data_IF_080092805268
#
_entry.id   IF_080092805268
#
_cell.length_a   1.000
_cell.length_b   1.000
_cell.length_c   1.000
_cell.angle_alpha   90.00
_cell.angle_beta   90.00
_cell.angle_gamma   90.00
#
_symmetry.space_group_name_H-M   'P 1'
#
loop_
_entity.id
_entity.type
_entity.pdbx_description
1 polymer ?
#
# COMPACT_ATOMS: atom_id res chain seq x y z
N UNK A 1 10.33 -4.73 16.15
CA UNK A 1 8.67 -4.64 15.62
C UNK A 1 7.90 -3.57 16.14
N UNK A 2 7.11 -2.97 15.62
CA UNK A 2 5.90 -2.02 16.26
C UNK A 2 4.62 -2.64 16.00
N UNK A 3 3.80 -2.26 17.10
CA UNK A 3 1.77 -2.40 16.70
C UNK A 3 1.63 -1.10 16.76
N UNK A 4 0.34 -1.08 15.51
CA UNK A 4 -0.66 -0.32 15.17
C UNK A 4 -2.03 -0.49 16.22
N UNK A 5 -2.00 0.88 17.07
CA UNK A 5 -3.21 0.67 18.43
C UNK A 5 -4.22 1.23 17.71
N UNK A 6 -5.75 1.00 17.57
CA UNK A 6 -6.80 1.35 17.63
C UNK A 6 -7.82 1.20 18.27
N UNK A 7 -8.61 1.97 18.28
CA UNK A 7 -9.83 1.78 19.28
C UNK A 7 -11.13 1.14 18.44
N UNK A 8 -10.97 1.25 17.46
CA UNK A 8 -12.08 -0.20 16.82
C UNK A 8 -12.20 -0.04 15.35
N UNK A 9 -12.65 -0.37 14.64
CA UNK A 9 -12.07 -0.64 13.72
C UNK A 9 -12.58 0.66 12.58
N UNK A 10 -14.07 1.18 12.83
CA UNK A 10 -14.26 2.52 12.26
C UNK A 10 -12.46 3.55 12.36
N UNK A 11 -12.42 3.92 13.60
CA UNK A 11 -11.69 4.47 13.63
C UNK A 11 -10.02 3.86 13.17
N UNK A 12 -10.03 3.04 12.76
CA UNK A 12 -8.76 2.10 11.97
C UNK A 12 -8.96 2.74 11.11
N UNK A 13 -9.99 2.60 10.06
CA UNK A 13 -10.65 2.94 8.75
C UNK A 13 -10.15 4.45 8.57
N UNK A 14 -10.64 5.06 9.40
CA UNK A 14 -10.37 7.01 9.29
C UNK A 14 -9.25 7.25 8.69
N UNK A 15 -8.19 6.69 9.93
CA UNK A 15 -6.88 6.68 10.15
C UNK A 15 -5.66 6.58 9.25
N UNK A 16 -6.34 4.96 8.54
CA UNK A 16 -5.35 4.38 7.42
C UNK A 16 -6.66 5.39 6.07
N UNK A 17 -7.51 5.66 5.79
CA UNK A 17 -8.09 6.56 4.50
C UNK A 17 -7.49 8.14 4.69
N UNK A 18 -6.85 8.58 6.06
CA UNK A 18 -6.49 9.58 5.94
C UNK A 18 -4.72 10.06 5.65
N UNK A 19 -4.04 8.95 6.10
CA UNK A 19 -2.90 8.84 5.53
C UNK A 19 -2.79 8.40 4.46
N UNK A 20 -3.15 7.86 3.56
CA UNK A 20 -3.42 7.46 2.17
C UNK A 20 -3.80 8.92 1.86
N UNK A 21 -4.44 9.22 1.75
CA UNK A 21 -4.67 10.96 1.51
C UNK A 21 -3.05 11.74 1.69
N UNK A 22 -2.49 11.80 2.16
CA UNK A 22 -1.34 12.22 2.40
C UNK A 22 0.11 11.54 1.87
N UNK A 23 -0.39 10.97 1.33
CA UNK A 23 0.47 9.93 -0.17
C UNK A 23 0.59 11.11 -0.84
N UNK A 24 1.38 11.47 -1.77
CA UNK A 24 1.76 11.79 -2.28
C UNK A 24 1.32 11.66 -4.08
N UNK A 25 0.34 12.02 -5.01
CA UNK A 25 0.13 11.34 -6.50
C UNK A 25 -0.75 10.07 -6.21
N UNK A 26 -1.60 10.43 -4.79
CA UNK A 26 -2.57 9.37 -4.12
C UNK A 26 -3.76 9.53 -5.11
N UNK A 27 -4.36 10.69 -5.61
CA UNK A 27 -5.37 10.97 -6.23
C UNK A 27 -5.43 10.45 -7.71
N UNK A 28 -4.82 10.74 -8.17
CA UNK A 28 -4.40 10.16 -9.92
C UNK A 28 -4.56 8.41 -9.78
N UNK A 29 -4.01 7.81 -8.89
CA UNK A 29 -3.51 6.52 -8.37
C UNK A 29 -5.38 5.84 -7.65
N UNK A 30 -6.09 6.68 -7.09
CA UNK A 30 -7.64 6.58 -6.74
C UNK A 30 -8.58 6.52 -8.40
N UNK A 31 -7.73 7.64 -8.90
CA UNK A 31 -9.00 8.14 -10.31
C UNK A 31 -8.97 6.94 -11.26
N UNK A 32 -7.09 6.08 -11.20
CA UNK A 32 -7.02 5.36 -12.03
C UNK A 32 -8.00 3.78 -11.71
N UNK A 33 -7.83 3.71 -10.33
CA UNK A 33 -8.58 2.61 -9.87
C UNK A 33 -9.89 2.73 -10.16
N UNK A 34 -10.89 4.00 -10.00
CA UNK A 34 -11.79 4.23 -10.09
C UNK A 34 -12.23 3.61 -11.87
N UNK A 35 -11.55 4.23 -12.50
CA UNK A 35 -11.99 3.75 -14.05
C UNK A 35 -11.37 2.06 -13.99
N UNK A 36 -10.88 1.25 -13.42
CA UNK A 36 -10.86 0.23 -13.82
C UNK A 36 -11.91 -1.17 -12.86
N UNK A 37 -12.10 -0.40 -11.86
CA UNK A 37 -13.11 -1.25 -11.02
C UNK A 37 -14.70 -0.70 -10.43
N UNK A 38 -14.81 0.74 -11.26
CA UNK A 38 -15.61 1.12 -10.75
C UNK A 38 -15.74 1.50 -9.58
N UNK A 39 -15.00 1.83 -8.64
CA UNK A 39 -14.92 2.08 -7.27
C UNK A 39 -15.05 3.80 -7.32
N UNK A 40 -16.12 4.28 -6.46
CA UNK A 40 -15.70 5.60 -6.79
C UNK A 40 -15.66 6.45 -5.40
N UNK A 41 -14.82 7.14 -4.65
CA UNK A 41 -14.74 7.44 -3.32
C UNK A 41 -13.93 6.21 -2.43
N UNK A 42 -13.74 6.95 -1.31
CA UNK A 42 -12.62 6.01 -0.27
C UNK A 42 -11.33 5.77 -0.42
N UNK A 43 -10.66 5.08 0.19
CA UNK A 43 -8.66 5.17 -0.25
C UNK A 43 -8.46 3.92 -0.99
N UNK A 44 -7.40 4.36 -0.87
CA UNK A 44 -7.05 2.72 -2.02
C UNK A 44 -7.57 1.71 -2.29
N UNK A 45 -7.52 0.52 -2.33
CA UNK A 45 -8.48 -1.37 -2.05
C UNK A 45 -7.40 -1.60 -3.08
N UNK A 46 -6.42 -2.38 -1.55
CA UNK A 46 -5.26 -3.32 -2.05
C UNK A 46 -6.15 -5.21 -1.69
N UNK A 47 -7.30 -5.07 -1.48
CA UNK A 47 -7.81 -6.55 -1.11
C UNK A 47 -7.97 -7.51 -2.85
N UNK A 48 -7.41 -8.59 -2.42
CA UNK A 48 -6.94 -9.37 -3.75
C UNK A 48 -5.68 -8.86 -4.24
N UNK A 49 -4.88 -7.93 -3.84
CA UNK A 49 -3.50 -7.83 -4.59
C UNK A 49 -2.66 -8.27 -3.81
N UNK A 50 -1.56 -8.37 -4.72
CA UNK A 50 -0.29 -9.06 -3.98
C UNK A 50 0.98 -7.88 -4.00
N UNK A 51 1.56 -8.43 -3.19
CA UNK A 51 3.34 -7.66 -3.11
C UNK A 51 3.64 -8.55 -4.37
N UNK A 52 4.76 -8.11 -5.16
CA UNK A 52 5.16 -8.34 -6.59
C UNK A 52 6.54 -8.41 -6.04
N UNK A 53 7.16 -7.34 -5.32
CA UNK A 53 8.47 -7.58 -5.18
C UNK A 53 8.54 -5.87 -4.27
N UNK A 54 9.77 -5.87 -3.73
CA UNK A 54 10.49 -4.88 -2.46
C UNK A 54 11.72 -4.85 -3.00
N UNK A 55 12.29 -3.21 -3.03
CA UNK A 55 13.14 -2.47 -3.72
C UNK A 55 13.99 -1.82 -2.68
N UNK A 56 15.28 -1.95 -2.08
CA UNK A 56 15.51 -1.46 -0.66
C UNK A 56 16.83 -0.94 -1.52
N UNK A 57 16.96 0.44 -2.25
CA UNK A 57 18.47 0.69 -2.78
C UNK A 57 19.60 0.76 -1.97
N UNK A 58 20.66 0.55 -1.77
CA UNK A 58 22.17 1.41 -0.93
C UNK A 58 21.90 2.25 -0.47
N UNK A 59 21.35 3.29 -0.87
CA UNK A 59 21.27 4.24 -0.58
C UNK A 59 20.58 4.89 1.08
N UNK A 60 19.41 3.71 1.34
CA UNK A 60 18.60 3.37 2.13
C UNK A 60 17.96 4.55 2.33
N UNK A 61 17.16 5.36 1.10
CA UNK A 61 16.66 6.67 1.41
C UNK A 61 15.29 6.41 1.11
N UNK A 62 15.16 4.93 0.73
CA UNK A 62 13.30 4.74 0.78
C UNK A 62 13.50 3.32 0.64
N UNK A 63 12.07 2.74 0.38
CA UNK A 63 11.67 1.41 0.21
C UNK A 63 10.62 1.49 -0.85
N UNK A 64 11.08 0.80 -2.21
CA UNK A 64 9.85 0.85 -3.19
C UNK A 64 8.86 -0.24 -3.06
N UNK A 65 7.69 -0.42 -3.11
CA UNK A 65 7.11 -1.45 -3.05
C UNK A 65 6.10 -1.75 -3.92
N UNK A 66 5.91 -2.99 -4.80
CA UNK A 66 5.39 -3.29 -6.23
C UNK A 66 4.84 -4.11 -5.67
N UNK A 67 3.35 -3.36 -5.94
CA UNK A 67 2.10 -3.88 -6.23
C UNK A 67 0.96 -4.44 -7.12
N UNK A 68 1.00 -5.73 -7.65
CA UNK A 68 -0.14 -6.49 -8.26
C UNK A 68 -1.19 -6.76 -8.49
N UNK A 69 -2.10 -6.28 -8.97
CA UNK A 69 -3.51 -6.31 -8.61
C UNK A 69 -4.17 -6.94 -9.64
N UNK A 70 -4.52 -8.76 -9.64
CA UNK A 70 -4.85 -9.55 -10.49
C UNK A 70 -6.13 -8.79 -10.86
N UNK A 71 -6.91 -8.51 -12.25
CA UNK A 71 -7.76 -8.21 -12.54
C UNK A 71 -8.75 -9.31 -12.56
N UNK A 72 -9.70 -9.45 -12.98
CA UNK A 72 -10.67 -11.01 -13.16
C UNK A 72 -10.33 -11.22 -14.73
N UNK A 73 -10.20 -12.67 -14.61
CA UNK A 73 -10.18 -13.15 -15.82
C UNK A 73 -10.65 -13.10 -17.10
N UNK A 74 -12.04 -12.57 -17.06
CA UNK A 74 -12.51 -11.64 -17.80
C UNK A 74 -12.23 -10.94 -18.57
N UNK A 75 -11.36 -10.12 -18.32
CA UNK A 75 -10.97 -8.87 -18.45
C UNK A 75 -9.20 -8.64 -18.83
N UNK A 76 -8.98 -9.89 -18.34
CA UNK A 76 -7.08 -10.50 -18.63
C UNK A 76 -6.16 -9.01 -18.60
N UNK A 77 -6.61 -8.52 -17.44
CA UNK A 77 -5.76 -7.33 -17.48
C UNK A 77 -5.32 -7.09 -15.82
N UNK A 78 -3.99 -6.97 -15.69
CA UNK A 78 -3.61 -6.65 -14.43
C UNK A 78 -3.28 -5.26 -13.96
N UNK A 79 -3.16 -4.74 -13.39
CA UNK A 79 -2.91 -3.49 -12.54
C UNK A 79 -1.95 -3.52 -11.49
N UNK A 80 -1.08 -2.95 -11.67
CA UNK A 80 0.18 -2.35 -11.15
C UNK A 80 0.48 -1.37 -10.26
N UNK A 81 0.63 -1.43 -9.43
CA UNK A 81 1.34 -0.15 -8.32
C UNK A 81 2.59 0.31 -7.93
N UNK A 82 3.23 1.04 -8.27
CA UNK A 82 4.73 1.18 -7.52
C UNK A 82 4.71 2.47 -6.95
N UNK A 83 4.84 2.19 -4.86
CA UNK A 83 4.63 3.08 -3.97
C UNK A 83 5.68 3.02 -3.25
N UNK A 84 7.16 4.51 -3.60
CA UNK A 84 7.91 5.09 -2.63
C UNK A 84 7.71 5.57 -1.19
N UNK A 85 8.02 4.55 -0.13
CA UNK A 85 8.15 4.92 0.83
C UNK A 85 9.60 5.31 1.38
N UNK A 86 9.25 6.56 1.90
CA UNK A 86 11.26 7.14 2.46
C UNK A 86 11.06 7.39 4.04
N UNK A 87 12.53 7.61 3.91
CA UNK A 87 13.16 7.46 5.13
C UNK A 87 12.55 5.90 5.96
N UNK A 88 12.19 5.13 5.65
CA UNK A 88 12.12 3.74 5.83
C UNK A 88 12.81 3.33 7.21
N UNK A 89 12.37 2.87 8.09
CA UNK A 89 12.68 2.05 9.44
C UNK A 89 11.71 0.66 10.26
N UNK A 90 12.71 -0.04 10.84
CA UNK A 90 12.03 -0.93 11.50
C UNK A 90 11.06 -1.93 10.51
N UNK A 91 11.58 -2.34 9.74
CA UNK A 91 11.57 -3.57 8.65
C UNK A 91 10.81 -5.10 9.53
N UNK A 92 9.94 -5.14 9.20
CA UNK A 92 8.97 -6.60 9.07
C UNK A 92 8.50 -7.33 7.97
N UNK A 93 9.35 -8.34 7.59
CA UNK A 93 8.73 -8.87 6.42
C UNK A 93 8.90 -10.26 6.65
N UNK A 94 7.84 -10.98 6.42
CA UNK A 94 7.48 -12.40 6.30
C UNK A 94 6.53 -12.63 5.22
N UNK A 95 6.98 -12.79 3.96
CA UNK A 95 5.89 -12.95 2.82
C UNK A 95 7.02 -13.42 1.77
N UNK A 96 6.01 -14.05 1.31
CA UNK A 96 6.33 -15.15 -0.47
C UNK A 96 5.56 -13.64 -1.75
N UNK A 97 6.90 -13.61 -2.36
CA UNK A 97 6.38 -12.60 -3.81
C UNK A 97 5.52 -13.63 -4.51
N UNK A 98 4.34 -13.02 -5.22
CA UNK A 98 3.67 -13.80 -6.33
C UNK A 98 2.72 -14.53 -5.79
N UNK A 99 2.59 -14.77 -4.24
CA UNK A 99 1.64 -15.63 -3.59
C UNK A 99 1.50 -15.11 -2.78
N UNK A 100 1.39 -13.88 -1.79
CA UNK A 100 1.14 -13.26 -1.03
C UNK A 100 0.26 -12.63 -0.86
N UNK A 101 -1.07 -13.18 -0.57
CA UNK A 101 -2.35 -12.08 -0.69
C UNK A 101 -2.34 -10.59 0.24
N UNK A 102 -2.63 -9.45 0.02
CA UNK A 102 -2.92 -8.45 0.63
C UNK A 102 -4.72 -8.50 1.13
N UNK A 103 -4.49 -8.85 2.54
CA UNK A 103 -5.70 -9.08 3.07
C UNK A 103 -6.62 -7.85 3.01
N UNK A 104 -5.68 -6.48 4.10
CA UNK A 104 -5.58 -5.35 4.40
C UNK A 104 -4.54 -4.28 4.21
N UNK A 105 -4.83 -3.40 4.43
CA UNK A 105 -3.56 -2.49 4.75
C UNK A 105 -4.23 -1.33 5.72
N UNK A 106 -3.27 -0.34 6.79
CA UNK A 106 -3.40 -0.29 8.04
C UNK A 106 -2.60 0.53 7.67
N UNK A 107 -2.59 2.02 8.08
CA UNK A 107 -1.73 2.96 8.11
C UNK A 107 -1.91 3.76 9.38
N UNK A 108 -1.55 3.99 10.60
CA UNK A 108 -1.16 4.61 11.93
C UNK A 108 -0.19 6.06 11.39
N UNK A 109 -0.87 6.85 11.81
CA UNK A 109 0.29 8.64 12.08
C UNK A 109 1.08 8.39 13.47
N UNK A 110 2.08 8.35 13.97
CA UNK A 110 2.64 8.45 14.74
C UNK A 110 2.63 9.90 15.55
N UNK A 111 2.92 10.30 16.77
CA UNK A 111 2.95 10.60 17.86
C UNK A 111 4.57 11.93 17.15
N UNK A 112 5.35 11.04 16.47
CA UNK A 112 6.63 11.98 16.37
C UNK A 112 6.61 12.20 14.73
N UNK A 113 4.92 12.37 14.28
CA UNK A 113 4.95 12.64 12.71
C UNK A 113 5.56 11.33 12.19
N UNK A 114 5.62 10.59 12.44
CA UNK A 114 5.96 9.43 11.31
C UNK A 114 4.57 8.54 11.01
N UNK A 115 4.76 7.74 10.19
CA UNK A 115 3.91 6.66 10.08
C UNK A 115 4.14 5.23 10.35
N UNK A 116 3.39 4.73 10.48
CA UNK A 116 3.61 2.79 10.90
C UNK A 116 2.61 2.41 9.29
N UNK A 117 3.32 1.39 8.97
CA UNK A 117 1.95 0.79 7.65
C UNK A 117 2.24 -0.94 8.01
N UNK A 118 0.92 -1.22 7.65
CA UNK A 118 0.72 -2.85 8.09
C UNK A 118 0.18 -3.06 6.76
N UNK A 119 1.20 -4.29 6.08
CA UNK A 119 0.53 -4.90 4.46
C UNK A 119 -0.18 -6.40 5.27
N UNK A 120 -1.35 -6.80 5.19
CA UNK A 120 -1.89 -8.13 5.36
C UNK A 120 -2.33 -8.37 6.81
N UNK A 121 -2.24 -9.44 7.50
CA UNK A 121 -2.14 -9.72 9.31
C UNK A 121 -0.74 -9.60 10.07
N UNK A 122 -0.07 -8.06 9.39
CA UNK A 122 1.14 -8.13 10.26
C UNK A 122 2.57 -8.98 9.23
N UNK A 123 2.47 -9.37 8.34
CA UNK A 123 3.55 -9.68 7.42
C UNK A 123 3.99 -8.91 6.88
N UNK A 124 4.09 -7.85 6.31
CA UNK A 124 5.04 -6.89 6.19
C UNK A 124 4.34 -5.43 6.27
N UNK A 125 5.41 -4.87 7.36
CA UNK A 125 5.38 -4.08 8.33
C UNK A 125 6.66 -2.91 8.67
N UNK A 126 6.57 -1.85 8.42
CA UNK A 126 7.30 -0.55 8.39
C UNK A 126 7.40 0.56 8.79
N UNK A 127 8.08 1.61 8.92
CA UNK A 127 7.73 2.79 9.58
C UNK A 127 8.16 3.97 8.11
N UNK A 128 7.51 4.67 8.15
CA UNK A 128 7.62 6.04 6.97
C UNK A 128 7.84 7.63 7.16
N UNK A 129 8.42 8.34 7.02
CA UNK A 129 8.16 9.81 7.11
C UNK A 129 7.29 10.28 5.96
N UNK A 130 7.32 9.89 5.20
CA UNK A 130 6.38 10.37 3.94
C UNK A 130 6.50 9.44 2.66
N UNK A 131 5.65 9.48 1.48
CA UNK A 131 5.15 8.35 0.70
C UNK A 131 4.90 9.18 -0.49
N UNK A 132 5.33 8.76 -2.15
CA UNK A 132 4.54 9.36 -2.58
C UNK A 132 4.38 8.11 -4.42
N UNK A 133 3.44 8.22 -4.77
CA UNK A 133 3.02 7.18 -5.99
C UNK A 133 4.36 7.45 -6.87
N UNK A 134 4.87 6.27 -7.33
CA UNK A 134 5.75 6.60 -8.21
C UNK A 134 5.57 6.41 -9.93
N UNK A 135 4.13 4.93 -9.91
CA UNK A 135 3.48 4.85 -11.19
C UNK A 135 2.72 3.95 -10.81
N UNK A 136 2.15 3.88 -12.06
CA UNK A 136 0.73 2.87 -11.84
C UNK A 136 0.74 3.01 -13.39
N UNK A 137 0.00 1.00 -13.53
CA UNK A 137 -0.46 1.17 -14.85
C UNK A 137 -1.29 -0.43 -15.37
N UNK A 138 -1.99 -0.65 -16.10
CA UNK A 138 -2.87 -1.97 -16.26
C UNK A 138 -2.07 -2.33 -18.02
N UNK A 139 -1.59 -3.84 -17.47
CA UNK A 139 -1.24 -4.59 -19.05
C UNK A 139 -2.27 -5.70 -19.08
N UNK A 140 -2.35 -5.98 -20.11
CA UNK A 140 -3.22 -7.31 -20.59
C UNK A 140 -2.23 -8.98 -20.84
N UNK A 141 -2.81 -9.77 -20.14
CA UNK A 141 -2.08 -11.05 -20.48
C UNK A 141 -2.03 -11.66 -21.97
#
# INVERSE_FOLDING_TARGET
MFEIIYTNEQDMQKQTDKCFSEIQGIEELIAFQGELFGINGGGVCFGDAQIDGLEYPPSHDRLTVYIAYCLNSATNCNAHYVIDFFEPELFYFDIEFNTHWIDEVVIQKNKDGKYSISFGSGECNFRYSYAKVNRFWKDKR
#
